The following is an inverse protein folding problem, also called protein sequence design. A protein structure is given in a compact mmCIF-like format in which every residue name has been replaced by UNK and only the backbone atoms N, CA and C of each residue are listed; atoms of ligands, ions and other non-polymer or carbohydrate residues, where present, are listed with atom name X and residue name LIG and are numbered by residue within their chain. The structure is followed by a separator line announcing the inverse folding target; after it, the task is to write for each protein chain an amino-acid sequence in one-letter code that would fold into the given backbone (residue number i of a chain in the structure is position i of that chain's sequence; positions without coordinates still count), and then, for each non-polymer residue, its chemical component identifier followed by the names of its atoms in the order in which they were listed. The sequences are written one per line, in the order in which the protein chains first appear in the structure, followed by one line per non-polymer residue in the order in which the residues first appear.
data_IF_033264142941
#
_entry.id   IF_033264142941
#
_cell.length_a   1.000
_cell.length_b   1.000
_cell.length_c   1.000
_cell.angle_alpha   90.00
_cell.angle_beta   90.00
_cell.angle_gamma   90.00
#
_symmetry.space_group_name_H-M   'P 1'
#
loop_
_entity.id
_entity.type
_entity.pdbx_description
1 polymer ?
#
# COMPACT_ATOMS: atom_id res chain seq x y z
N UNK A 1 -9.18 -8.99 -18.95
CA UNK A 1 -8.83 -8.77 -18.05
C UNK A 1 -7.88 -10.06 -17.67
N UNK A 2 -7.07 -9.66 -16.62
CA UNK A 2 -5.58 -10.38 -15.91
C UNK A 2 -6.39 -11.47 -15.01
N UNK A 3 -5.53 -12.74 -14.75
CA UNK A 3 -5.84 -13.97 -14.40
C UNK A 3 -4.87 -13.62 -13.39
N UNK A 4 -5.14 -13.88 -11.58
CA UNK A 4 -4.29 -14.20 -10.85
C UNK A 4 -3.67 -15.55 -10.95
N UNK A 5 -2.58 -15.26 -10.20
CA UNK A 5 -1.47 -16.62 -10.86
C UNK A 5 -0.81 -16.42 -8.82
N UNK A 6 -0.50 -17.80 -8.23
CA UNK A 6 -0.46 -17.45 -6.80
C UNK A 6 -1.81 -17.82 -5.33
N UNK A 7 -0.87 -17.72 -4.36
CA UNK A 7 -1.84 -17.83 -3.35
C UNK A 7 -2.08 -16.37 -2.36
N UNK A 8 -2.45 -15.04 -2.79
CA UNK A 8 -2.49 -14.05 -2.38
C UNK A 8 -3.84 -13.52 -1.74
N UNK A 9 -3.60 -12.91 -0.98
CA UNK A 9 -5.03 -12.85 0.22
C UNK A 9 -5.65 -11.42 -0.69
N UNK A 10 -7.26 -11.58 -0.62
CA UNK A 10 -7.63 -10.35 -1.02
C UNK A 10 -7.44 -8.82 -0.74
N UNK A 11 -7.93 -7.85 -1.36
CA UNK A 11 -7.62 -6.42 -1.44
C UNK A 11 -8.81 -5.83 -0.81
N UNK A 12 -8.56 -4.65 -0.03
CA UNK A 12 -9.36 -3.87 0.64
C UNK A 12 -9.42 -2.44 0.60
N UNK A 13 -10.21 -1.63 0.03
CA UNK A 13 -9.75 0.30 0.01
C UNK A 13 -8.63 0.85 -0.21
N UNK A 14 -7.61 -0.28 -1.31
CA UNK A 14 -6.41 0.47 -1.83
C UNK A 14 -6.64 2.05 -2.30
N UNK A 15 -5.49 2.02 -1.45
CA UNK A 15 -4.88 3.30 -2.28
C UNK A 15 -3.48 3.70 -2.45
N UNK A 16 -2.85 4.72 -3.34
CA UNK A 16 -1.74 4.94 -4.24
C UNK A 16 -1.22 4.22 -4.80
N UNK A 17 -1.83 3.70 -6.03
CA UNK A 17 -1.52 2.64 -6.72
C UNK A 17 -0.80 3.22 -7.69
N UNK A 18 0.38 2.81 -8.16
CA UNK A 18 1.56 3.04 -8.68
C UNK A 18 2.38 1.88 -9.45
N UNK A 19 1.86 2.23 -10.80
CA UNK A 19 2.81 1.55 -11.87
C UNK A 19 4.24 1.69 -11.90
N UNK A 20 5.11 0.90 -11.75
CA UNK A 20 6.62 1.03 -12.04
C UNK A 20 7.34 -0.20 -13.11
N UNK A 21 8.11 0.45 -13.88
CA UNK A 21 8.79 0.21 -14.76
C UNK A 21 10.68 -0.35 -14.30
N UNK A 22 10.37 -1.40 -14.87
CA UNK A 22 11.69 -2.15 -14.92
C UNK A 22 12.72 -2.74 -15.66
N UNK A 23 13.81 -2.39 -15.60
CA UNK A 23 14.83 -2.74 -17.12
C UNK A 23 15.15 -3.83 -16.67
N UNK A 24 15.03 -4.57 -15.95
CA UNK A 24 14.84 -6.00 -15.56
C UNK A 24 14.04 -6.88 -16.44
N UNK A 25 12.61 -6.15 -16.41
CA UNK A 25 11.46 -6.85 -17.06
C UNK A 25 11.39 -6.83 -18.37
N UNK A 26 10.87 -8.22 -18.95
CA UNK A 26 10.69 -8.24 -20.27
C UNK A 26 9.74 -7.40 -21.14
N UNK A 27 9.71 -6.92 -21.91
CA UNK A 27 8.37 -5.96 -22.77
C UNK A 27 7.01 -6.57 -22.87
N UNK A 28 6.28 -5.84 -22.22
CA UNK A 28 4.97 -5.92 -21.28
C UNK A 28 4.53 -6.15 -20.03
N UNK A 29 6.06 -6.46 -19.25
CA UNK A 29 5.88 -7.03 -17.97
C UNK A 29 6.40 -5.40 -17.03
N UNK A 30 5.22 -5.07 -16.12
CA UNK A 30 5.59 -4.01 -14.59
C UNK A 30 5.58 -4.54 -13.65
N UNK A 31 5.76 -3.92 -12.73
CA UNK A 31 5.24 -3.72 -11.37
C UNK A 31 3.95 -2.81 -11.18
N UNK A 32 3.44 -3.37 -10.24
CA UNK A 32 2.15 -2.22 -9.54
C UNK A 32 2.57 -2.60 -8.01
N UNK A 33 2.42 -1.40 -7.15
CA UNK A 33 2.40 -1.33 -5.45
C UNK A 33 1.67 -0.18 -5.08
N UNK A 34 0.99 -0.78 -3.91
CA UNK A 34 -0.28 0.31 -3.44
C UNK A 34 -0.25 -0.29 -2.05
N UNK A 35 -0.42 0.67 -1.24
CA UNK A 35 -1.50 0.60 0.26
C UNK A 35 -2.61 0.10 0.11
N UNK A 36 -2.75 -1.30 0.42
CA UNK A 36 -3.97 -1.75 1.10
C UNK A 36 -4.26 -1.59 2.36
N UNK A 37 -5.78 -0.95 2.11
CA UNK A 37 -6.20 -0.44 3.76
C UNK A 37 -6.58 -1.76 4.59
N UNK A 38 -7.34 -3.08 3.83
CA UNK A 38 -7.66 -4.14 4.23
C UNK A 38 -8.85 -3.82 4.84
N UNK A 39 -9.60 -2.52 4.22
CA UNK A 39 -11.08 -2.11 4.50
C UNK A 39 -12.21 -2.53 3.60
N UNK A 40 -13.15 -2.73 4.08
CA UNK A 40 -14.67 -3.73 3.53
C UNK A 40 -15.40 -2.64 3.69
N UNK A 41 -15.18 -1.53 2.60
CA UNK A 41 -16.63 -0.53 2.34
C UNK A 41 -16.84 -0.37 0.69
N UNK A 42 -17.63 -0.98 0.44
CA UNK A 42 -18.37 0.15 -0.80
C UNK A 42 -19.90 0.57 -1.24
N UNK A 43 -20.05 1.66 -1.28
CA UNK A 43 -21.33 2.19 -1.47
C UNK A 43 -22.26 1.91 -2.48
N UNK A 44 -21.74 0.91 -3.80
CA UNK A 44 -22.49 0.30 -4.12
C UNK A 44 -23.21 -1.21 -3.92
N UNK A 45 -22.30 -1.28 -2.59
CA UNK A 45 -22.49 -2.72 -2.26
C UNK A 45 -23.17 -3.20 -0.49
N UNK A 46 -23.96 -1.94 -0.27
CA UNK A 46 -24.09 -1.39 1.61
C UNK A 46 -24.61 -2.87 2.08
N UNK A 47 -25.07 -3.70 1.72
CA UNK A 47 -25.70 -4.71 2.12
C UNK A 47 -24.36 -5.80 2.36
N UNK A 48 -23.54 -5.78 1.82
CA UNK A 48 -22.24 -7.12 1.24
C UNK A 48 -21.54 -7.35 2.85
N UNK A 49 -21.83 -8.21 3.44
CA UNK A 49 -20.86 -9.08 4.64
C UNK A 49 -18.79 -8.40 3.82
N UNK A 50 -18.74 -7.68 4.74
CA UNK A 50 -17.50 -7.99 3.86
C UNK A 50 -16.40 -8.70 5.62
N UNK A 51 -17.18 -9.10 6.44
CA UNK A 51 -16.35 -9.54 7.62
C UNK A 51 -16.21 -11.39 6.52
N UNK A 52 -17.22 -11.76 5.58
CA UNK A 52 -17.10 -13.03 4.87
C UNK A 52 -15.45 -13.00 4.04
N UNK A 53 -15.02 -11.99 3.78
CA UNK A 53 -13.39 -11.97 3.51
C UNK A 53 -12.32 -12.06 4.19
N UNK A 54 -11.52 -12.62 4.27
CA UNK A 54 -10.32 -13.29 4.94
C UNK A 54 -9.62 -11.92 4.88
N UNK A 55 -8.91 -11.61 5.97
CA UNK A 55 -7.79 -10.28 6.12
C UNK A 55 -8.59 -8.84 5.81
N UNK A 56 -9.96 -9.23 5.63
CA UNK A 56 -10.82 -7.64 5.41
C UNK A 56 -11.36 -6.96 6.79
N UNK A 57 -11.20 -6.01 6.89
CA UNK A 57 -11.78 -5.40 8.29
C UNK A 57 -12.95 -4.32 7.89
N UNK A 58 -13.29 -4.62 8.70
CA UNK A 58 -14.89 -3.34 8.89
C UNK A 58 -14.41 -1.98 9.77
N UNK A 59 -13.41 -1.92 10.74
CA UNK A 59 -13.23 -1.82 11.96
C UNK A 59 -12.92 0.28 11.11
N UNK A 60 -13.40 1.06 11.72
CA UNK A 60 -13.69 2.44 11.15
C UNK A 60 -12.51 3.06 11.63
N UNK A 61 -12.04 2.24 13.28
CA UNK A 61 -11.07 2.90 13.57
C UNK A 61 -9.99 2.84 14.21
N UNK A 62 -8.56 3.20 13.43
CA UNK A 62 -7.07 3.04 13.09
C UNK A 62 -6.77 2.37 14.60
N UNK A 63 -7.16 2.58 15.68
CA UNK A 63 -6.79 1.86 16.92
C UNK A 63 -7.31 0.52 16.93
N UNK A 64 -7.80 -0.13 16.16
CA UNK A 64 -8.32 -1.28 16.23
C UNK A 64 -6.85 -2.43 16.24
N UNK A 65 -6.55 -3.42 17.01
CA UNK A 65 -6.12 -3.94 17.48
C UNK A 65 -5.58 -5.53 16.47
N UNK A 66 -6.90 -5.54 16.17
CA UNK A 66 -7.22 -7.21 15.07
C UNK A 66 -7.11 -6.70 13.86
N UNK A 67 -6.23 -5.48 13.41
CA UNK A 67 -6.31 -4.92 12.04
C UNK A 67 -5.41 -5.01 11.66
N UNK A 68 -4.93 -5.14 10.19
CA UNK A 68 -3.53 -4.41 9.59
C UNK A 68 -4.26 -3.50 8.15
N UNK A 69 -3.20 -3.02 8.28
CA UNK A 69 -3.11 -2.97 6.82
C UNK A 69 -1.88 -3.16 5.84
N UNK A 70 -1.72 -3.34 4.52
CA UNK A 70 -0.54 -3.81 4.19
C UNK A 70 0.22 -2.92 2.56
N UNK A 71 1.68 -3.28 2.65
CA UNK A 71 2.31 -2.85 1.46
C UNK A 71 2.16 -4.30 0.42
N UNK A 72 1.54 -3.91 -0.55
CA UNK A 72 1.49 -4.82 -1.32
C UNK A 72 1.97 -4.53 -3.09
N UNK A 73 2.53 -5.23 -3.52
CA UNK A 73 3.41 -5.07 -4.69
C UNK A 73 3.02 -6.59 -5.40
N UNK A 74 2.92 -6.30 -7.07
CA UNK A 74 2.58 -7.18 -8.07
C UNK A 74 2.97 -7.10 -8.95
N UNK A 75 3.76 -8.16 -10.03
CA UNK A 75 4.18 -8.13 -11.53
C UNK A 75 3.04 -8.37 -11.86
N UNK A 76 2.63 -7.66 -13.07
CA UNK A 76 2.00 -7.43 -14.35
C UNK A 76 2.36 -8.35 -15.40
N UNK A 77 1.96 -9.32 -15.70
CA UNK A 77 2.52 -9.55 -17.54
C UNK A 77 0.96 -9.81 -18.50
N UNK A 78 1.09 -8.64 -19.09
CA UNK A 78 0.40 -8.50 -19.85
C UNK A 78 0.41 -9.19 -20.97
N UNK A 79 1.19 -9.96 -21.76
CA UNK A 79 1.73 -11.16 -22.57
C UNK A 79 0.98 -12.32 -21.85
N UNK A 80 1.21 -13.00 -20.77
CA UNK A 80 0.74 -13.62 -20.26
C UNK A 80 -0.72 -13.43 -20.12
N UNK A 81 -1.30 -12.69 -19.76
CA UNK A 81 -2.61 -11.89 -19.19
C UNK A 81 -2.86 -12.40 -18.03
N UNK A 82 -1.68 -12.40 -16.68
CA UNK A 82 -1.61 -12.43 -15.56
C UNK A 82 -1.07 -11.14 -14.69
N UNK A 83 -1.02 -11.53 -13.42
CA UNK A 83 -0.86 -10.59 -12.31
C UNK A 83 -0.54 -11.74 -11.25
N UNK A 84 0.98 -11.66 -10.41
CA UNK A 84 0.97 -12.34 -9.21
C UNK A 84 1.99 -11.47 -8.44
N UNK A 85 1.45 -11.35 -6.67
CA UNK A 85 1.55 -10.73 -5.91
C UNK A 85 3.23 -11.19 -5.55
N UNK A 86 4.32 -10.39 -5.21
CA UNK A 86 5.29 -10.65 -5.26
C UNK A 86 5.89 -10.00 -4.14
N UNK A 87 5.42 -9.24 -3.51
CA UNK A 87 5.69 -8.70 -1.69
C UNK A 87 5.07 -8.30 -1.19
N UNK A 88 4.14 -8.39 -0.22
CA UNK A 88 3.57 -7.84 0.93
C UNK A 88 4.23 -8.14 2.01
N UNK A 89 3.53 -7.14 3.10
CA UNK A 89 4.11 -6.92 4.42
C UNK A 89 3.20 -6.34 5.14
N UNK A 90 2.68 -6.40 6.13
CA UNK A 90 1.70 -5.80 7.70
C UNK A 90 2.72 -4.46 8.04
N UNK A 91 1.48 -3.75 7.98
CA UNK A 91 1.69 -2.17 8.64
C UNK A 91 0.54 -1.59 9.69
N UNK A 92 0.65 -0.98 10.96
CA UNK A 92 -0.53 -0.56 11.13
C UNK A 92 -1.52 0.19 10.57
N UNK A 93 -2.88 -0.42 11.07
CA UNK A 93 -3.61 -0.16 10.26
C UNK A 93 -4.19 0.99 10.28
N UNK A 94 -4.99 1.34 8.85
CA UNK A 94 -5.38 2.95 8.74
C UNK A 94 -6.33 2.79 7.74
N UNK A 95 -7.76 2.83 8.03
CA UNK A 95 -8.74 2.44 7.26
C UNK A 95 -9.44 3.13 5.87
N UNK A 96 -8.62 4.19 5.88
CA UNK A 96 -8.40 5.23 4.73
C UNK A 96 -6.87 6.15 4.63
N UNK A 97 -7.08 6.69 3.47
CA UNK A 97 -6.07 7.27 3.09
C UNK A 97 -4.83 6.07 3.31
N UNK A 98 -3.48 7.35 3.22
CA UNK A 98 -2.52 6.42 3.26
C UNK A 98 -1.80 6.32 1.94
N UNK A 99 -0.26 6.13 2.02
CA UNK A 99 0.44 5.93 0.88
C UNK A 99 1.68 5.45 0.76
N UNK A 100 2.17 4.77 -0.38
CA UNK A 100 3.49 3.93 -0.36
C UNK A 100 4.17 4.38 -1.78
N UNK A 101 5.55 4.50 -1.05
CA UNK A 101 6.23 4.82 -2.47
C UNK A 101 7.37 4.29 -2.18
N UNK A 102 7.97 3.01 -3.08
CA UNK A 102 9.36 2.53 -3.34
C UNK A 102 10.88 3.88 -3.34
N UNK A 103 11.35 3.92 -2.24
CA UNK A 103 12.49 4.91 -2.26
C UNK A 103 14.06 4.40 -3.03
N UNK A 104 14.32 2.90 -2.63
CA UNK A 104 15.33 2.08 -3.96
C UNK A 104 14.95 0.73 -3.76
N UNK A 105 16.05 -0.30 -4.21
CA UNK A 105 15.43 -1.91 -4.43
C UNK A 105 15.03 -2.38 -3.03
N UNK A 106 15.12 -2.08 -2.01
CA UNK A 106 15.19 -2.42 -0.36
C UNK A 106 14.55 -1.60 0.55
N UNK A 107 13.39 -0.44 0.11
CA UNK A 107 13.56 0.48 0.93
C UNK A 107 11.78 1.22 0.90
N UNK A 108 11.34 0.90 1.30
CA UNK A 108 9.46 1.64 0.97
C UNK A 108 9.61 3.15 2.45
N UNK A 109 8.68 3.42 1.87
CA UNK A 109 8.06 4.72 2.60
C UNK A 109 6.90 4.49 2.60
N UNK A 110 6.22 4.15 3.80
CA UNK A 110 4.83 3.78 4.19
C UNK A 110 4.17 5.40 5.35
N UNK A 111 2.63 5.99 4.62
CA UNK A 111 2.29 6.28 5.32
C UNK A 111 1.36 5.64 6.06
N UNK A 112 0.90 5.66 7.33
CA UNK A 112 0.08 5.33 7.63
C UNK A 112 -0.89 6.41 7.91
N UNK A 113 -1.98 7.00 7.46
CA UNK A 113 -2.41 8.43 7.41
C UNK A 113 -3.18 8.40 8.40
N UNK A 114 -4.16 7.60 8.65
CA UNK A 114 -5.34 7.74 9.98
C UNK A 114 -4.63 7.83 10.95
N UNK A 115 -3.21 7.25 11.64
CA UNK A 115 -2.30 7.36 12.80
C UNK A 115 -1.51 8.23 13.21
N UNK A 116 -1.68 9.44 11.87
CA UNK A 116 -0.43 10.30 11.56
C UNK A 116 1.27 10.12 11.78
N UNK A 117 1.46 8.33 11.48
CA UNK A 117 2.84 7.85 11.44
C UNK A 117 3.20 7.85 9.68
N UNK A 118 4.31 7.83 9.38
CA UNK A 118 4.97 7.47 8.39
C UNK A 118 6.70 7.17 8.80
N UNK A 119 6.94 6.14 8.07
CA UNK A 119 8.26 5.57 8.24
C UNK A 119 9.26 4.70 6.88
N UNK A 120 10.07 3.97 7.07
CA UNK A 120 10.70 3.51 6.12
C UNK A 120 10.95 1.97 6.65
N UNK A 121 10.27 1.06 5.61
CA UNK A 121 10.65 -0.43 6.11
C UNK A 121 11.47 -0.97 5.22
N UNK A 122 12.07 -1.60 5.15
CA UNK A 122 12.68 -2.62 4.19
C UNK A 122 11.58 -3.67 3.54
N UNK A 123 12.19 -4.49 2.43
CA UNK A 123 11.18 -5.60 1.72
C UNK A 123 10.81 -6.41 2.66
N UNK A 124 11.51 -6.82 4.05
CA UNK A 124 10.66 -7.92 4.77
C UNK A 124 9.87 -7.18 5.46
N UNK A 125 9.05 -5.77 5.55
CA UNK A 125 8.55 -5.39 6.46
C UNK A 125 9.47 -4.56 7.80
N UNK A 126 10.36 -5.09 8.24
CA UNK A 126 11.06 -4.48 8.97
C UNK A 126 11.10 -2.92 9.03
N UNK A 127 10.53 -2.53 9.90
CA UNK A 127 11.07 -0.74 10.46
C UNK A 127 12.22 -0.29 10.23
N UNK A 128 12.71 0.41 9.73
CA UNK A 128 13.66 1.29 9.81
C UNK A 128 14.06 2.83 10.71
N UNK A 129 13.06 3.16 10.16
CA UNK A 129 12.90 4.59 10.64
C UNK A 129 11.68 5.02 10.70
N UNK A 130 10.69 5.72 12.24
CA UNK A 130 9.41 5.86 11.84
C UNK A 130 9.18 7.65 12.34
N UNK A 131 8.50 8.00 11.70
CA UNK A 131 8.18 9.59 12.35
C UNK A 131 6.40 9.96 12.30
N UNK A 132 6.22 10.81 13.33
CA UNK A 132 5.09 11.15 14.06
C UNK A 132 4.96 12.65 13.69
N UNK A 133 3.45 12.69 12.90
CA UNK A 133 3.16 13.81 13.05
C UNK A 133 2.50 14.03 14.04
N UNK A 134 2.40 15.54 14.64
CA UNK A 134 1.25 15.58 15.61
C UNK A 134 -0.08 16.47 15.22
N UNK A 135 -1.26 15.84 14.48
CA UNK A 135 -1.96 16.23 14.29
C UNK A 135 -2.98 17.05 15.26
N UNK A 136 -3.49 18.59 14.79
CA UNK A 136 -5.12 18.74 15.40
C UNK A 136 -6.19 18.08 15.34
N UNK A 137 -6.02 18.05 14.04
CA UNK A 137 -7.06 17.05 14.03
C UNK A 137 -7.10 16.53 12.09
N UNK A 138 -7.82 15.32 12.07
CA UNK A 138 -7.94 15.02 10.45
C UNK A 138 -6.47 13.50 10.53
N UNK A 139 -5.85 13.42 9.15
CA UNK A 139 -5.03 12.49 8.68
C UNK A 139 -4.35 13.32 7.76
N UNK A 140 -2.81 12.32 8.12
CA UNK A 140 -2.11 12.55 6.92
C UNK A 140 -2.91 11.62 5.48
N UNK A 141 -2.99 12.48 4.14
CA UNK A 141 -3.27 11.99 3.07
C UNK A 141 -2.27 11.25 2.23
N UNK A 142 -1.08 11.74 2.15
CA UNK A 142 0.45 11.43 1.43
C UNK A 142 1.51 12.02 2.04
N UNK A 143 2.34 10.78 2.15
CA UNK A 143 3.77 11.39 2.46
C UNK A 143 4.50 10.70 1.43
N UNK A 144 5.31 11.51 0.29
CA UNK A 144 5.99 11.34 -0.64
C UNK A 144 7.85 11.79 -0.27
N UNK A 145 8.82 11.16 -0.45
CA UNK A 145 9.98 11.77 -0.74
C UNK A 145 10.45 12.20 -1.79
N UNK A 146 11.07 13.41 -2.21
CA UNK A 146 11.25 13.89 -3.31
C UNK A 146 13.27 14.43 -3.33
N UNK A 147 13.51 13.72 -4.65
CA UNK A 147 15.03 14.71 -4.39
C UNK A 147 15.19 15.64 -5.34
N UNK A 148 15.82 16.67 -5.02
CA UNK A 148 16.16 17.92 -5.07
C UNK A 148 17.10 18.55 -5.72
N UNK A 149 17.45 17.31 -6.83
CA UNK A 149 18.71 17.65 -7.48
C UNK A 149 18.73 19.19 -8.78
N UNK A 150 19.88 19.98 -8.15
CA UNK A 150 19.72 21.21 -8.99
C UNK A 150 18.92 22.43 -8.63
N UNK A 151 18.02 22.28 -7.71
CA UNK A 151 17.10 23.59 -7.28
C UNK A 151 17.35 24.20 -6.96
N UNK A 152 17.47 25.70 -7.85
CA UNK A 152 17.17 27.01 -7.58
C UNK A 152 17.61 27.89 -6.11
N UNK A 153 18.27 26.84 -5.60
CA UNK A 153 19.14 27.41 -4.16
C UNK A 153 20.47 28.30 -4.35
N UNK A 154 20.87 28.59 -5.63
CA UNK A 154 21.71 29.40 -5.75
C UNK A 154 22.05 30.96 -5.29
#
# INVERSE_FOLDING_TARGET
FLTKVGDSGDTGGQHSITVQYDSSLEDGQYYIYMFDNDFGYAMTRPDFDWTMIDGISTAQSSKDENSNSQFRKYLVDENAGTYTEVQDFDVPYSPYVSSVQELSDDLNLVDIGMQGLFGVYDDDGNLKAQYKMVLSSGYIYRVYQYGFRGFYFA
#
